data_IF_522510248547
#
_entry.id   IF_522510248547
#
_cell.length_a   1.000
_cell.length_b   1.000
_cell.length_c   1.000
_cell.angle_alpha   90.00
_cell.angle_beta   90.00
_cell.angle_gamma   90.00
#
_symmetry.space_group_name_H-M   'P 1'
#
loop_
_entity.id
_entity.type
_entity.pdbx_description
1 polymer ?
#
# COMPACT_ATOMS: atom_id res chain seq x y z
N UNK A 1 -1.62 26.66 -9.59
CA UNK A 1 -1.22 25.64 -9.27
C UNK A 1 -1.30 24.64 -10.21
N UNK A 2 0.29 23.78 -10.16
CA UNK A 2 0.49 22.65 -11.11
C UNK A 2 0.50 21.15 -10.46
N UNK A 3 -0.02 20.27 -10.66
CA UNK A 3 0.75 19.07 -9.83
C UNK A 3 1.90 18.21 -10.45
N UNK A 4 2.67 17.98 -9.94
CA UNK A 4 4.26 17.60 -10.10
C UNK A 4 4.25 16.01 -10.35
N UNK A 5 3.69 16.08 -9.66
CA UNK A 5 3.77 13.70 -9.38
C UNK A 5 2.53 13.15 -8.59
N UNK A 6 2.87 11.75 -8.81
CA UNK A 6 1.38 11.31 -8.01
C UNK A 6 2.04 10.44 -6.92
N UNK A 7 1.55 10.91 -6.00
CA UNK A 7 1.79 10.50 -5.06
C UNK A 7 1.07 9.49 -3.74
N UNK A 8 -0.03 9.00 -4.34
CA UNK A 8 -0.37 7.96 -3.29
C UNK A 8 -1.57 7.51 -4.17
N UNK A 9 -1.97 6.27 -4.06
CA UNK A 9 -2.63 5.05 -5.17
C UNK A 9 -3.51 4.67 -4.24
N UNK A 10 -4.71 4.54 -4.05
CA UNK A 10 -5.59 3.23 -3.50
C UNK A 10 -6.48 2.38 -4.28
N UNK A 11 -6.42 1.21 -4.06
CA UNK A 11 -6.65 -0.12 -4.91
C UNK A 11 -7.79 -0.82 -4.27
N UNK A 12 -8.72 -0.80 -4.67
CA UNK A 12 -9.86 -1.73 -4.56
C UNK A 12 -9.85 -2.80 -5.06
N UNK A 13 -9.31 -4.19 -4.05
CA UNK A 13 -9.01 -5.73 -4.89
C UNK A 13 -9.78 -6.67 -3.74
N UNK A 14 -10.03 -7.24 -4.53
CA UNK A 14 -11.48 -8.15 -4.39
C UNK A 14 -10.27 -9.17 -3.05
N UNK A 15 -9.03 -9.50 -3.16
CA UNK A 15 -8.09 -10.81 -2.48
C UNK A 15 -7.14 -9.70 -1.78
N UNK A 16 -7.32 -9.33 -0.36
CA UNK A 16 -6.06 -8.67 0.36
C UNK A 16 -4.91 -9.09 0.22
N UNK A 17 -5.21 -10.36 0.62
CA UNK A 17 -4.12 -11.44 1.15
C UNK A 17 -3.26 -12.01 -0.24
N UNK A 18 -3.77 -11.98 -1.03
CA UNK A 18 -3.28 -12.23 -2.66
C UNK A 18 -2.46 -10.94 -2.81
N UNK A 19 -3.50 -10.25 -2.32
CA UNK A 19 -2.43 -8.81 -3.51
C UNK A 19 -1.25 -8.44 -2.47
N UNK A 20 -1.27 -8.83 -1.09
CA UNK A 20 -0.37 -8.08 -0.24
C UNK A 20 0.65 -8.96 -0.18
N UNK A 21 0.89 -10.09 -0.80
CA UNK A 21 1.78 -11.18 -1.23
C UNK A 21 2.83 -10.77 -2.78
N UNK A 22 1.67 -10.04 -3.45
CA UNK A 22 1.86 -9.53 -5.05
C UNK A 22 3.07 -8.33 -4.43
N UNK A 23 2.41 -7.38 -3.99
CA UNK A 23 2.91 -5.95 -4.08
C UNK A 23 4.12 -6.06 -2.97
N UNK A 24 4.04 -7.03 -1.60
CA UNK A 24 5.07 -7.31 -0.96
C UNK A 24 6.28 -7.71 -1.11
N UNK A 25 5.82 -9.19 -1.66
CA UNK A 25 6.91 -10.22 -1.36
C UNK A 25 7.66 -10.45 -2.79
N UNK A 26 6.40 -10.03 -3.99
CA UNK A 26 6.75 -10.36 -5.03
C UNK A 26 7.62 -9.02 -5.58
N UNK A 27 6.70 -8.07 -5.65
CA UNK A 27 7.32 -6.41 -5.81
C UNK A 27 8.53 -6.04 -5.24
N UNK A 28 8.77 -6.08 -3.99
CA UNK A 28 8.91 -5.75 -2.98
C UNK A 28 8.83 -4.63 -2.20
N UNK A 29 7.86 -4.23 -2.22
CA UNK A 29 7.00 -2.93 -1.76
C UNK A 29 7.26 -3.15 -0.33
N UNK A 30 7.77 -2.24 0.66
CA UNK A 30 7.85 -2.30 2.10
C UNK A 30 6.33 -2.01 3.08
N UNK A 31 5.64 -3.19 3.38
CA UNK A 31 4.77 -3.06 4.10
C UNK A 31 4.80 -2.41 5.38
N UNK A 32 3.74 -1.18 5.74
CA UNK A 32 3.91 -0.38 7.25
C UNK A 32 2.61 -0.70 7.57
N UNK A 33 1.59 -1.48 7.64
CA UNK A 33 0.42 -2.50 7.81
C UNK A 33 0.79 -2.37 9.47
N UNK A 34 -0.02 -2.02 10.46
CA UNK A 34 0.33 -2.17 11.86
C UNK A 34 0.64 -3.38 12.26
N UNK A 35 1.07 -3.71 13.10
CA UNK A 35 1.27 -5.64 13.79
C UNK A 35 -0.40 -6.19 14.36
N UNK A 36 -1.40 -5.23 14.54
CA UNK A 36 -2.79 -5.40 15.07
C UNK A 36 -3.81 -5.49 13.46
N UNK A 37 -3.26 -5.06 11.99
CA UNK A 37 -3.83 -4.93 11.21
C UNK A 37 -4.77 -3.55 10.98
N UNK A 38 -5.31 -2.75 10.56
CA UNK A 38 -6.10 -2.03 10.41
C UNK A 38 -7.52 -1.87 10.89
N UNK A 39 -8.21 -0.97 10.92
CA UNK A 39 -10.00 -0.91 11.63
C UNK A 39 -10.94 -1.48 10.47
N UNK A 40 -9.98 -1.57 8.69
CA UNK A 40 -10.34 -2.20 8.26
C UNK A 40 -10.20 -3.29 6.89
N UNK A 41 -10.07 -4.33 6.09
CA UNK A 41 -9.34 -5.20 5.51
C UNK A 41 -8.44 -3.65 3.87
N UNK A 42 -7.19 -3.74 4.78
CA UNK A 42 -6.29 -2.69 4.66
C UNK A 42 -4.76 -3.45 4.54
N UNK A 43 -4.07 -2.76 3.67
CA UNK A 43 -2.32 -3.03 4.15
C UNK A 43 -2.21 -1.46 3.47
N UNK A 44 -0.67 -1.07 3.62
CA UNK A 44 -0.64 0.32 3.35
C UNK A 44 1.20 -0.31 3.42
N UNK A 45 1.76 0.20 2.10
CA UNK A 45 3.12 0.01 1.22
C UNK A 45 3.93 1.58 1.20
N UNK A 46 4.81 1.51 1.41
CA UNK A 46 5.71 2.74 0.97
C UNK A 46 6.96 2.29 0.17
N UNK A 47 7.38 3.72 -0.38
CA UNK A 47 8.77 3.04 -1.08
C UNK A 47 9.47 4.73 -0.02
N UNK A 48 9.28 4.80 0.88
CA UNK A 48 10.08 5.66 2.02
C UNK A 48 10.24 7.14 1.47
N UNK A 49 9.08 7.59 0.01
CA UNK A 49 9.02 9.07 -0.29
C UNK A 49 7.93 9.98 0.53
N UNK A 50 7.26 9.17 1.21
CA UNK A 50 6.05 10.02 2.15
C UNK A 50 5.29 8.89 3.43
N UNK A 51 4.28 9.14 3.60
CA UNK A 51 3.87 8.22 4.74
C UNK A 51 3.31 6.60 3.90
N UNK A 52 2.76 6.69 2.74
CA UNK A 52 2.42 5.57 2.23
C UNK A 52 1.92 6.01 0.72
N UNK A 53 2.63 5.14 -0.14
CA UNK A 53 2.59 4.89 -1.53
C UNK A 53 1.00 4.30 -2.28
N UNK A 54 0.83 3.49 -1.45
CA UNK A 54 0.36 2.15 -1.81
C UNK A 54 -0.68 2.00 -0.98
N UNK A 55 -2.14 2.23 -0.98
CA UNK A 55 -3.09 1.12 -0.02
C UNK A 55 -3.92 -0.12 -0.85
N UNK A 56 -3.70 -0.88 -0.58
CA UNK A 56 -4.75 -1.80 -0.60
C UNK A 56 -6.13 -1.90 0.13
#
# INVERSE_FOLDING_TARGET
>A
MQVKELGHLVLYVKDLARSRRFYGELLGWKEITPEGGMQFPAAAFTSGRTHHELLL
#
